data_IF_927919935881
#
_entry.id   IF_927919935881
#
_cell.length_a   1.000
_cell.length_b   1.000
_cell.length_c   1.000
_cell.angle_alpha   90.00
_cell.angle_beta   90.00
_cell.angle_gamma   90.00
#
_symmetry.space_group_name_H-M   'P 1'
#
loop_
_entity.id
_entity.type
_entity.pdbx_description
1 polymer ?
#
# COMPACT_ATOMS: atom_id res chain seq x y z
N UNK A 1 -22.09 3.96 -7.10
CA UNK A 1 -20.80 3.23 -8.29
C UNK A 1 -19.70 4.46 -8.12
N UNK A 2 -18.54 4.03 -8.39
CA UNK A 2 -17.45 4.75 -8.41
C UNK A 2 -16.82 4.93 -9.64
N UNK A 3 -15.96 5.99 -10.01
CA UNK A 3 -15.73 6.15 -11.91
C UNK A 3 -14.76 5.74 -12.16
N UNK A 4 -13.68 5.16 -11.49
CA UNK A 4 -12.53 4.14 -11.57
C UNK A 4 -12.64 2.55 -11.36
N UNK A 5 -13.57 1.94 -10.38
CA UNK A 5 -13.66 0.86 -9.58
C UNK A 5 -15.49 0.27 -9.78
N UNK A 6 -15.74 -1.05 -10.33
CA UNK A 6 -17.00 -1.46 -10.01
C UNK A 6 -17.10 -1.69 -9.23
N UNK A 7 -16.46 -1.79 -7.78
CA UNK A 7 -17.29 -2.69 -6.33
C UNK A 7 -15.93 -2.56 -5.28
N UNK A 8 -16.01 -2.15 -3.79
CA UNK A 8 -14.57 -2.16 -3.26
C UNK A 8 -13.36 -3.40 -3.47
N UNK A 9 -14.37 -4.49 -3.82
CA UNK A 9 -13.36 -5.68 -4.06
C UNK A 9 -13.21 -5.87 -5.11
N UNK A 10 -13.41 -5.06 -6.41
CA UNK A 10 -12.68 -5.20 -7.35
C UNK A 10 -11.19 -5.21 -7.43
N UNK A 11 -10.28 -6.55 -8.37
CA UNK A 11 -8.96 -6.31 -7.65
C UNK A 11 -8.01 -4.98 -9.06
N UNK A 12 -8.99 -4.77 -9.71
CA UNK A 12 -8.48 -3.86 -11.28
C UNK A 12 -9.69 -2.73 -11.54
N UNK A 13 -8.73 -1.93 -11.92
CA UNK A 13 -9.95 -0.56 -12.22
C UNK A 13 -10.63 -0.81 -13.16
N UNK A 14 -11.68 -0.05 -13.52
CA UNK A 14 -12.41 -0.47 -14.60
C UNK A 14 -11.31 0.37 -15.80
N UNK A 15 -10.91 1.90 -15.43
CA UNK A 15 -9.54 2.32 -16.13
C UNK A 15 -9.06 3.08 -15.21
N UNK A 16 -7.29 2.89 -15.76
CA UNK A 16 -6.77 3.90 -14.65
C UNK A 16 -7.02 4.89 -13.96
N UNK A 17 -7.17 5.67 -12.67
CA UNK A 17 -7.15 6.91 -12.58
C UNK A 17 -6.14 7.83 -12.95
N UNK A 18 -6.17 9.00 -13.36
CA UNK A 18 -5.32 9.93 -13.72
C UNK A 18 -4.07 10.44 -12.64
N UNK A 19 -3.19 10.52 -13.13
CA UNK A 19 -1.75 10.07 -11.69
C UNK A 19 -1.88 11.70 -10.79
N UNK A 20 -1.90 12.71 -11.57
CA UNK A 20 -2.27 14.06 -11.09
C UNK A 20 -3.39 14.53 -10.28
N UNK A 21 -4.10 13.50 -10.72
CA UNK A 21 -5.96 14.11 -10.08
C UNK A 21 -5.87 13.84 -8.04
N UNK A 22 -6.66 14.55 -7.60
CA UNK A 22 -7.04 14.12 -6.36
C UNK A 22 -8.41 13.79 -6.76
N UNK A 23 -8.31 12.34 -6.18
CA UNK A 23 -9.43 11.17 -5.93
C UNK A 23 -10.21 11.58 -4.89
N UNK A 24 -11.74 11.49 -4.87
CA UNK A 24 -12.84 11.79 -3.87
C UNK A 24 -13.63 10.35 -3.64
N UNK A 25 -14.40 10.10 -2.85
CA UNK A 25 -14.97 9.12 -2.44
C UNK A 25 -15.95 8.68 -4.00
N UNK A 26 -16.13 9.65 -4.27
CA UNK A 26 -17.21 9.17 -5.67
C UNK A 26 -16.21 9.00 -6.76
N UNK A 27 -14.93 8.81 -7.03
CA UNK A 27 -13.94 7.90 -8.01
C UNK A 27 -13.67 6.78 -7.50
N UNK A 28 -13.16 6.52 -6.64
CA UNK A 28 -12.85 4.77 -6.00
C UNK A 28 -13.50 5.12 -4.33
N UNK A 29 -13.17 3.99 -3.78
CA UNK A 29 -13.40 3.29 -2.38
C UNK A 29 -12.78 4.16 -2.07
N UNK A 30 -13.35 4.48 -0.51
CA UNK A 30 -12.93 5.14 0.68
C UNK A 30 -11.67 4.38 1.57
N UNK A 31 -11.65 3.21 1.29
CA UNK A 31 -10.68 2.30 1.92
C UNK A 31 -8.97 2.50 0.99
N UNK A 32 -9.55 3.05 -0.49
CA UNK A 32 -8.18 3.39 -1.38
C UNK A 32 -7.72 4.73 -1.24
N UNK A 33 -9.09 5.69 -0.66
CA UNK A 33 -8.08 7.14 -0.31
C UNK A 33 -7.29 6.91 1.00
N UNK A 34 -7.74 6.58 1.36
CA UNK A 34 -7.12 6.06 3.37
C UNK A 34 -5.48 5.22 2.87
N UNK A 35 -5.87 4.14 2.29
CA UNK A 35 -4.92 3.47 1.93
C UNK A 35 -3.88 3.70 1.00
N UNK A 36 -4.19 5.13 -0.31
CA UNK A 36 -2.81 5.92 -0.38
C UNK A 36 -2.37 6.33 0.50
N UNK A 37 -2.64 7.46 1.17
CA UNK A 37 -2.32 8.56 2.44
C UNK A 37 -1.09 7.26 3.25
N UNK A 38 -1.82 5.89 3.65
CA UNK A 38 -0.83 5.23 4.09
C UNK A 38 0.04 4.78 3.64
N UNK A 39 -0.03 4.31 2.08
CA UNK A 39 1.20 3.77 1.77
C UNK A 39 2.27 4.62 1.08
N UNK A 40 1.67 6.08 0.91
CA UNK A 40 2.93 7.77 0.99
C UNK A 40 3.28 7.40 2.48
N UNK A 41 2.52 7.62 3.52
CA UNK A 41 3.27 7.67 4.51
C UNK A 41 4.43 6.68 5.37
N UNK A 42 3.97 5.86 4.74
CA UNK A 42 4.73 4.44 5.10
C UNK A 42 5.75 4.23 4.24
N UNK A 43 5.91 4.78 2.97
CA UNK A 43 7.50 5.31 2.06
C UNK A 43 7.71 6.24 2.72
N UNK A 44 7.16 7.33 2.38
CA UNK A 44 8.10 8.57 2.99
C UNK A 44 8.96 8.59 4.46
N UNK A 45 7.79 7.97 5.26
CA UNK A 45 8.64 7.94 7.09
C UNK A 45 9.11 6.60 7.06
N UNK A 46 8.81 5.83 6.36
CA UNK A 46 9.48 4.13 6.81
C UNK A 46 10.43 3.98 5.63
N UNK A 47 10.39 3.21 4.63
CA UNK A 47 11.03 3.16 3.78
C UNK A 47 12.17 3.80 3.06
N UNK A 48 11.79 5.38 2.29
CA UNK A 48 12.80 5.71 2.29
C UNK A 48 14.05 6.42 3.08
N UNK A 49 13.69 6.70 4.49
CA UNK A 49 15.19 6.64 5.18
C UNK A 49 16.12 5.41 5.40
N UNK A 50 15.47 4.47 4.98
CA UNK A 50 16.21 3.10 4.76
C UNK A 50 17.01 2.75 3.38
N UNK A 51 16.27 3.12 2.73
CA UNK A 51 17.35 2.90 1.38
C UNK A 51 17.87 4.14 0.37
N UNK A 52 17.47 5.49 1.08
CA UNK A 52 18.14 6.71 0.70
C UNK A 52 19.29 7.30 2.15
N UNK A 53 19.53 6.23 2.69
CA UNK A 53 20.76 6.67 3.98
C UNK A 53 21.85 6.13 3.21
N UNK A 54 22.95 7.08 2.73
CA UNK A 54 24.07 7.38 2.40
C UNK A 54 25.39 6.84 3.69
N UNK A 55 25.38 6.44 4.70
CA UNK A 55 24.97 5.88 5.84
C UNK A 55 25.26 4.49 5.62
N UNK A 56 26.56 3.43 6.17
CA UNK A 56 26.63 2.05 5.89
C UNK A 56 25.88 1.83 7.10
N UNK A 57 25.13 2.45 8.21
CA UNK A 57 24.57 2.03 9.09
C UNK A 57 23.17 2.67 9.05
N UNK A 58 21.86 1.89 8.92
CA UNK A 58 20.69 2.02 9.65
C UNK A 58 20.46 2.55 11.13
N UNK A 59 19.97 3.46 10.88
CA UNK A 59 19.14 3.73 12.68
C UNK A 59 18.58 2.70 13.44
N UNK A 60 18.96 2.66 14.81
CA UNK A 60 17.92 2.06 15.16
C UNK A 60 16.65 2.49 15.31
N UNK A 61 16.55 3.55 15.25
CA UNK A 61 14.99 4.45 15.09
C UNK A 61 14.08 4.24 13.99
N UNK A 62 15.26 4.46 12.90
CA UNK A 62 14.44 4.26 11.22
C UNK A 62 14.16 2.95 11.40
N UNK A 63 14.79 1.57 11.60
CA UNK A 63 14.18 0.24 11.74
C UNK A 63 13.33 0.17 12.30
N UNK A 64 12.81 0.36 14.03
CA UNK A 64 11.73 0.74 14.84
C UNK A 64 10.47 1.26 13.83
N UNK A 65 11.13 2.48 13.48
CA UNK A 65 9.76 2.83 12.89
C UNK A 65 9.24 2.21 11.63
N UNK A 66 10.44 1.97 10.82
CA UNK A 66 9.74 1.11 9.29
C UNK A 66 9.19 -0.33 9.88
N UNK A 67 9.66 -0.88 10.84
CA UNK A 67 9.23 -1.95 11.17
C UNK A 67 7.17 -1.72 11.37
N UNK A 68 7.22 -0.78 12.63
CA UNK A 68 6.01 -0.24 12.92
C UNK A 68 4.93 0.27 11.68
N UNK A 69 5.51 0.69 11.15
CA UNK A 69 4.68 1.09 9.94
C UNK A 69 4.22 -0.02 8.91
N UNK A 70 5.18 -0.94 8.78
CA UNK A 70 4.55 -2.32 7.62
C UNK A 70 4.13 -3.03 8.45
N UNK A 71 3.90 -2.75 9.83
CA UNK A 71 2.99 -3.45 10.70
C UNK A 71 1.81 -3.33 10.31
N UNK A 72 1.43 -1.90 10.53
CA UNK A 72 0.38 -1.37 10.57
C UNK A 72 -0.89 -1.55 8.95
N UNK A 73 -0.02 -1.27 8.21
CA UNK A 73 0.03 -2.41 6.55
C UNK A 73 -0.56 -3.18 6.31
N UNK A 74 0.50 -4.41 7.07
CA UNK A 74 -0.13 -5.78 7.08
C UNK A 74 -0.80 -5.87 7.97
N UNK A 75 -1.87 -5.03 9.23
CA UNK A 75 -2.78 -5.61 9.77
C UNK A 75 -3.93 -4.73 8.87
N UNK A 76 -4.00 -4.11 7.92
CA UNK A 76 -5.26 -3.45 7.39
C UNK A 76 -5.17 -4.24 6.08
N UNK A 77 -4.63 -4.62 5.72
CA UNK A 77 -4.29 -6.00 4.31
C UNK A 77 -4.89 -7.22 4.76
N UNK A 78 -5.11 -7.34 6.12
CA UNK A 78 -6.31 -8.22 6.45
C UNK A 78 -7.62 -7.89 6.55
N UNK A 79 -8.44 -6.70 5.97
CA UNK A 79 -9.71 -6.05 5.71
C UNK A 79 -9.49 -6.42 4.11
N UNK A 80 -10.82 -6.79 3.77
CA UNK A 80 -10.66 -6.97 1.84
C UNK A 80 -10.81 -6.03 1.42
N UNK A 81 -11.33 -4.54 1.97
CA UNK A 81 -11.36 -3.93 0.58
C UNK A 81 -10.25 -2.83 1.24
N UNK A 82 -9.21 -2.40 2.34
CA UNK A 82 -8.04 -2.45 1.95
C UNK A 82 -7.31 -3.29 0.87
N UNK A 83 -7.17 -4.65 1.21
CA UNK A 83 -6.51 -5.70 0.37
C UNK A 83 -7.20 -4.98 -1.48
N UNK A 84 -8.09 -5.21 -1.37
CA UNK A 84 -7.97 -5.32 -2.74
C UNK A 84 -7.86 -3.63 -3.39
N UNK A 85 -7.84 -2.25 -2.51
CA UNK A 85 -7.39 -1.37 -2.99
C UNK A 85 -6.01 -1.24 -3.29
N UNK A 86 -5.20 -2.14 -1.85
CA UNK A 86 -3.80 -2.02 -2.23
C UNK A 86 -3.18 -2.92 -3.50
N UNK A 87 -4.14 -3.95 -4.21
CA UNK A 87 -4.19 -4.23 -5.22
C UNK A 87 -3.89 -3.19 -6.49
N UNK A 88 -4.73 -2.85 -6.35
CA UNK A 88 -4.91 -1.81 -7.39
C UNK A 88 -4.41 -0.09 -7.59
N UNK A 89 -3.74 -0.21 -6.11
CA UNK A 89 -2.81 0.85 -6.09
C UNK A 89 -1.55 0.44 -6.82
N UNK A 90 -1.27 -0.51 -5.87
CA UNK A 90 0.46 -1.43 -6.79
C UNK A 90 0.57 -2.02 -8.35
N UNK A 91 -0.90 -2.01 -8.87
CA UNK A 91 -1.26 -1.92 -10.64
C UNK A 91 -0.62 -1.01 -11.04
N UNK A 92 -0.16 0.57 -10.89
CA UNK A 92 -0.31 1.93 -11.15
C UNK A 92 1.40 2.01 -11.02
N UNK A 93 1.64 1.48 -10.02
CA UNK A 93 3.30 1.65 -9.19
C UNK A 93 4.33 1.34 -10.79
N UNK A 94 6.07 1.65 -10.62
CA UNK A 94 6.73 1.06 -10.84
C UNK A 94 6.65 -0.24 -10.78
N UNK A 95 7.19 -1.42 -11.80
CA UNK A 95 7.19 -2.96 -11.22
C UNK A 95 8.47 -2.96 -11.06
N UNK A 96 9.06 -3.75 -9.80
CA UNK A 96 10.47 -4.57 -9.81
C UNK A 96 11.38 -3.45 -9.34
N UNK A 97 10.82 -2.61 -8.56
CA UNK A 97 11.49 -1.35 -7.38
C UNK A 97 11.10 -2.34 -6.37
N UNK A 98 11.65 -1.94 -5.21
CA UNK A 98 12.10 -2.56 -3.71
C UNK A 98 10.43 -2.06 -3.14
N UNK A 99 10.22 -1.23 -3.06
CA UNK A 99 8.66 -0.43 -2.46
C UNK A 99 7.79 -1.41 -2.83
N UNK A 100 7.51 -1.40 -4.60
CA UNK A 100 6.34 -2.48 -5.33
C UNK A 100 6.69 -4.45 -4.32
N UNK A 101 7.65 -4.52 -4.56
CA UNK A 101 8.53 -5.80 -4.28
C UNK A 101 7.73 -6.12 -2.52
N UNK A 102 8.39 -4.56 -1.65
CA UNK A 102 8.15 -5.20 -0.24
C UNK A 102 6.00 -4.89 -0.10
N UNK A 103 5.58 -4.50 -0.58
CA UNK A 103 4.36 -4.55 -0.48
C UNK A 103 3.59 -5.37 -0.95
N UNK A 104 3.84 -5.88 -2.02
CA UNK A 104 3.75 -7.38 -2.32
C UNK A 104 3.84 -8.72 -1.18
N UNK A 105 4.96 -8.81 -0.41
CA UNK A 105 5.58 -9.25 0.30
C UNK A 105 4.71 -9.49 1.43
N UNK A 106 4.36 -7.67 1.57
CA UNK A 106 3.13 -7.61 2.91
C UNK A 106 1.66 -8.38 2.53
N UNK A 107 1.20 -8.41 0.98
CA UNK A 107 0.21 -8.58 1.06
C UNK A 107 0.19 -10.48 1.19
N UNK A 108 0.97 -10.80 0.51
CA UNK A 108 1.54 -12.35 0.93
C UNK A 108 1.68 -12.78 2.37
N UNK A 109 2.18 -11.95 3.08
CA UNK A 109 2.16 -12.06 4.26
C UNK A 109 0.80 -11.64 4.80
N UNK A 110 -0.21 -10.89 4.56
CA UNK A 110 -1.43 -11.17 5.10
C UNK A 110 -2.13 -12.33 4.85
N UNK A 111 -2.17 -13.07 3.54
CA UNK A 111 -3.04 -13.72 3.01
C UNK A 111 -2.59 -14.88 3.66
N UNK A 112 -1.56 -15.56 4.31
CA UNK A 112 -0.87 -16.43 5.06
C UNK A 112 -1.52 -16.53 6.22
N UNK A 113 -1.79 -15.59 6.82
CA UNK A 113 -2.19 -14.82 8.62
C UNK A 113 -3.29 -15.71 8.58
N UNK A 114 -4.62 -15.39 6.97
CA UNK A 114 -5.77 -15.36 7.13
C UNK A 114 -6.22 -17.11 7.25
N UNK A 115 -5.11 -17.67 6.73
CA UNK A 115 -5.30 -19.47 6.25
C UNK A 115 -5.06 -20.49 7.87
N UNK A 116 -4.96 -19.64 8.50
CA UNK A 116 -4.70 -20.24 9.92
C UNK A 116 -5.63 -19.86 11.32
N UNK A 117 -6.56 -19.45 10.66
CA UNK A 117 -8.33 -19.43 11.30
C UNK A 117 -9.24 -19.63 10.63
#
# INVERSE_FOLDING_TARGET
>A
MYRYVSSPQASKYIVPPPQHRELSSVDVPEAELEMREILNNWFADGLAPIIQSDDEYISASDQVRFEKLSRTVGMLLRNKDYYFATKRILSLWEQDCLETTYVNYLILRSERTTSLR
#
